data_IF_045091231389
#
_entry.id   IF_045091231389
#
_cell.length_a   1.000
_cell.length_b   1.000
_cell.length_c   1.000
_cell.angle_alpha   90.00
_cell.angle_beta   90.00
_cell.angle_gamma   90.00
#
_symmetry.space_group_name_H-M   'P 1'
#
loop_
_entity.id
_entity.type
_entity.pdbx_description
1 polymer ?
#
# COMPACT_ATOMS: atom_id res chain seq x y z
N UNK A 1 -2.46 -38.61 14.68
CA UNK A 1 -1.18 -37.65 15.44
C UNK A 1 -0.06 -38.32 15.25
N UNK A 2 1.07 -37.51 15.43
CA UNK A 2 2.37 -38.01 15.28
C UNK A 2 3.42 -37.75 16.59
N UNK A 3 3.97 -38.50 16.81
CA UNK A 3 5.08 -37.38 17.92
C UNK A 3 5.83 -36.34 17.51
N UNK A 4 5.98 -35.26 18.46
CA UNK A 4 7.38 -34.39 18.25
C UNK A 4 8.60 -34.62 17.42
N UNK A 5 9.23 -36.23 17.80
CA UNK A 5 10.26 -35.99 17.35
C UNK A 5 10.03 -36.67 15.72
N UNK A 6 8.84 -37.15 14.85
CA UNK A 6 8.60 -37.34 14.00
C UNK A 6 8.11 -36.29 13.40
N UNK A 7 7.74 -35.33 13.37
CA UNK A 7 7.52 -34.32 13.06
C UNK A 7 8.76 -33.63 12.55
N UNK A 8 9.39 -32.91 13.37
CA UNK A 8 10.52 -32.62 13.53
C UNK A 8 11.86 -33.03 12.56
N UNK A 9 11.74 -34.60 12.03
CA UNK A 9 12.35 -35.48 11.39
C UNK A 9 11.94 -35.33 10.36
N UNK A 10 10.57 -35.35 9.66
CA UNK A 10 9.89 -35.38 8.72
C UNK A 10 10.25 -33.74 8.01
N UNK A 11 10.66 -32.67 8.88
CA UNK A 11 10.79 -31.95 8.43
C UNK A 11 12.18 -31.49 8.27
N UNK A 12 13.25 -32.48 8.72
CA UNK A 12 14.33 -32.13 8.14
C UNK A 12 14.56 -32.54 6.82
N UNK A 13 13.92 -33.78 6.71
CA UNK A 13 13.71 -34.88 5.78
C UNK A 13 13.18 -34.10 4.56
N UNK A 14 12.54 -33.26 4.23
CA UNK A 14 11.56 -32.49 3.84
C UNK A 14 13.06 -31.65 2.92
N UNK A 15 14.27 -31.71 3.66
CA UNK A 15 15.19 -30.43 3.05
C UNK A 15 14.89 -29.07 3.64
N UNK A 16 14.16 -28.81 5.01
CA UNK A 16 14.57 -27.69 5.46
C UNK A 16 14.98 -27.83 6.57
N UNK A 17 15.60 -27.03 6.85
CA UNK A 17 17.24 -26.22 7.96
C UNK A 17 16.64 -25.21 9.22
N UNK A 18 15.36 -24.70 8.90
CA UNK A 18 15.26 -23.71 9.84
C UNK A 18 13.67 -23.89 10.44
N UNK A 19 13.09 -23.28 11.30
CA UNK A 19 11.21 -23.76 11.58
C UNK A 19 11.16 -21.71 12.45
N UNK A 20 10.75 -21.17 12.08
CA UNK A 20 10.00 -19.98 12.99
C UNK A 20 9.03 -20.91 13.66
N UNK A 21 8.90 -20.78 14.92
CA UNK A 21 8.18 -20.80 16.02
C UNK A 21 7.16 -20.29 16.88
N UNK A 22 6.08 -19.96 16.18
CA UNK A 22 5.28 -19.09 17.06
C UNK A 22 4.87 -19.48 18.40
N UNK A 23 5.36 -18.32 19.58
CA UNK A 23 4.08 -18.60 20.86
C UNK A 23 3.49 -16.54 21.26
N UNK A 24 2.43 -17.35 21.97
CA UNK A 24 1.89 -16.38 22.82
C UNK A 24 2.42 -15.62 24.02
N UNK A 25 2.69 -14.03 24.55
CA UNK A 25 2.46 -13.74 25.46
C UNK A 25 1.88 -14.03 26.55
N UNK A 26 0.49 -14.45 26.34
CA UNK A 26 -0.58 -15.01 27.27
C UNK A 26 -0.05 -16.92 27.78
N UNK A 27 0.32 -17.51 26.57
CA UNK A 27 0.66 -18.96 26.80
C UNK A 27 1.72 -18.85 27.49
N UNK A 28 2.80 -18.04 27.66
CA UNK A 28 4.18 -18.17 27.95
C UNK A 28 3.54 -17.71 29.90
N UNK A 29 3.06 -16.37 29.71
CA UNK A 29 2.83 -15.52 31.18
C UNK A 29 1.97 -16.68 31.87
N UNK A 30 0.85 -16.97 31.46
CA UNK A 30 -0.21 -17.97 32.15
C UNK A 30 0.16 -19.61 32.22
N UNK A 31 1.20 -19.87 31.57
CA UNK A 31 1.71 -21.33 31.45
C UNK A 31 0.57 -22.10 31.36
N UNK A 32 -0.57 -22.48 30.77
CA UNK A 32 -1.92 -23.47 31.12
C UNK A 32 -1.43 -24.82 30.90
N UNK A 33 -1.76 -25.79 31.91
CA UNK A 33 -1.75 -27.44 31.84
C UNK A 33 -2.49 -27.65 30.64
N UNK A 34 -1.58 -28.09 29.37
CA UNK A 34 -2.69 -28.98 28.27
C UNK A 34 -2.73 -30.42 27.94
N UNK A 35 -3.79 -29.90 27.86
CA UNK A 35 -5.26 -31.48 28.08
C UNK A 35 -4.49 -32.60 26.80
N UNK A 36 -4.22 -33.50 28.00
CA UNK A 36 -3.43 -34.94 27.74
C UNK A 36 -4.12 -35.28 26.35
N UNK A 37 -5.20 -34.70 25.96
CA UNK A 37 -5.95 -35.56 24.68
C UNK A 37 -5.34 -35.09 23.69
N UNK A 38 -4.52 -33.97 23.46
CA UNK A 38 -3.44 -33.25 22.75
C UNK A 38 -2.37 -33.72 22.53
N UNK A 39 -1.88 -34.55 23.73
CA UNK A 39 -0.79 -35.30 23.97
C UNK A 39 -0.28 -36.57 23.57
N UNK A 40 -1.34 -37.30 23.03
CA UNK A 40 -1.71 -38.92 22.91
C UNK A 40 -0.34 -39.07 22.12
N UNK A 41 0.36 -38.97 21.32
CA UNK A 41 1.11 -39.20 20.42
C UNK A 41 2.59 -39.03 21.38
N UNK A 42 2.38 -38.09 22.29
CA UNK A 42 3.84 -37.87 23.37
C UNK A 42 3.35 -37.86 24.65
N UNK A 43 2.74 -39.20 25.44
CA UNK A 43 2.75 -39.62 26.42
C UNK A 43 3.73 -39.11 27.77
N UNK A 44 4.97 -39.27 27.28
CA UNK A 44 5.88 -38.53 28.27
C UNK A 44 6.10 -37.22 29.03
N UNK A 45 4.78 -36.51 28.05
CA UNK A 45 4.57 -34.85 28.06
C UNK A 45 3.11 -34.81 28.94
N UNK A 46 2.53 -36.00 29.17
CA UNK A 46 0.65 -36.03 29.38
C UNK A 46 1.00 -35.84 31.39
N UNK A 47 -0.08 -35.65 31.96
CA UNK A 47 -0.30 -35.45 33.28
C UNK A 47 0.36 -34.02 33.66
N UNK A 48 1.61 -33.71 33.73
CA UNK A 48 2.00 -32.50 33.80
C UNK A 48 2.86 -31.42 32.71
N UNK A 49 2.52 -31.43 31.36
CA UNK A 49 2.54 -30.59 30.42
C UNK A 49 1.86 -29.12 30.63
N UNK A 50 2.87 -28.50 31.09
CA UNK A 50 2.34 -26.97 31.19
C UNK A 50 3.32 -26.62 29.60
N UNK A 51 2.27 -25.53 29.28
CA UNK A 51 3.23 -24.38 27.70
C UNK A 51 4.37 -24.66 27.57
N UNK A 52 5.39 -23.79 29.01
CA UNK A 52 6.53 -23.48 28.53
C UNK A 52 7.51 -25.08 28.35
N UNK A 53 7.37 -26.20 29.14
CA UNK A 53 7.65 -27.60 29.09
C UNK A 53 7.48 -28.06 27.81
N UNK A 54 6.28 -28.10 27.07
CA UNK A 54 6.25 -28.73 25.68
C UNK A 54 6.69 -27.85 24.39
N UNK A 55 6.91 -26.63 25.13
CA UNK A 55 7.80 -25.57 24.41
C UNK A 55 8.96 -25.88 24.07
N UNK A 56 9.34 -26.16 24.98
CA UNK A 56 10.78 -26.53 25.18
C UNK A 56 11.05 -28.09 24.61
N UNK A 57 10.25 -28.67 24.78
CA UNK A 57 10.55 -30.50 24.16
C UNK A 57 10.01 -30.23 23.17
N UNK A 58 8.97 -29.25 22.53
CA UNK A 58 9.66 -28.69 20.85
C UNK A 58 10.47 -27.92 20.34
N UNK A 59 11.60 -27.76 20.90
CA UNK A 59 12.22 -26.36 20.31
C UNK A 59 13.56 -28.33 20.69
N UNK A 60 13.38 -28.48 21.96
CA UNK A 60 14.38 -29.60 22.12
C UNK A 60 14.21 -30.62 20.76
N UNK A 61 13.56 -31.30 20.50
CA UNK A 61 13.05 -32.13 19.17
C UNK A 61 13.68 -31.40 18.03
N UNK A 62 13.06 -30.05 17.59
CA UNK A 62 13.68 -29.61 16.60
C UNK A 62 15.02 -29.51 15.95
N UNK A 63 15.51 -29.05 17.45
CA UNK A 63 17.04 -28.78 17.65
C UNK A 63 17.81 -30.09 17.59
N UNK A 64 17.54 -31.51 17.64
CA UNK A 64 17.89 -32.22 17.74
C UNK A 64 18.22 -32.96 16.80
N UNK A 65 16.95 -32.69 15.40
CA UNK A 65 17.02 -32.86 14.00
C UNK A 65 18.11 -32.16 13.44
N UNK A 66 18.85 -31.55 13.73
CA UNK A 66 19.37 -30.28 13.21
C UNK A 66 18.85 -28.96 13.18
N UNK A 67 17.40 -29.17 13.12
CA UNK A 67 17.19 -27.81 12.74
C UNK A 67 17.47 -26.31 13.11
N UNK A 68 17.68 -25.12 12.56
CA UNK A 68 17.49 -24.10 13.26
C UNK A 68 16.07 -23.77 13.86
N UNK A 69 16.11 -22.64 15.09
CA UNK A 69 15.10 -22.42 15.65
C UNK A 69 14.63 -20.46 15.60
N UNK A 70 13.62 -19.83 15.21
CA UNK A 70 13.32 -18.33 15.14
C UNK A 70 12.17 -18.49 16.43
N UNK A 71 12.50 -18.12 17.44
CA UNK A 71 11.55 -18.17 18.52
C UNK A 71 10.70 -16.49 17.97
N UNK A 72 9.40 -16.58 17.75
CA UNK A 72 8.75 -16.03 17.18
C UNK A 72 7.43 -15.40 18.20
N UNK A 73 7.60 -14.13 18.65
CA UNK A 73 6.40 -13.80 19.42
C UNK A 73 5.18 -12.90 18.48
N UNK A 74 3.74 -14.15 18.44
CA UNK A 74 3.47 -14.12 17.62
C UNK A 74 2.07 -13.26 17.71
N UNK A 75 2.10 -13.41 19.34
CA UNK A 75 0.23 -12.65 19.62
C UNK A 75 0.74 -12.60 20.86
N UNK A 76 0.25 -11.36 21.22
CA UNK A 76 -0.73 -10.79 23.03
C UNK A 76 -1.44 -12.15 23.36
N UNK A 77 -2.32 -11.87 23.44
CA UNK A 77 -3.76 -13.26 23.76
C UNK A 77 -2.99 -15.01 22.40
N UNK A 78 -3.44 -15.65 22.93
CA UNK A 78 -3.26 -17.04 22.50
C UNK A 78 -4.97 -17.17 21.62
N UNK A 79 -4.51 -16.74 20.37
CA UNK A 79 -5.67 -17.30 19.26
C UNK A 79 -4.78 -17.52 17.87
N UNK A 80 -5.49 -16.47 16.80
CA UNK A 80 -5.71 -16.66 15.67
C UNK A 80 -5.18 -14.77 15.11
N UNK A 81 -4.40 -14.64 14.28
CA UNK A 81 -3.76 -13.23 14.38
C UNK A 81 -3.86 -12.93 12.67
N UNK A 82 -3.49 -12.16 11.82
CA UNK A 82 -3.97 -11.02 12.23
C UNK A 82 -5.48 -10.28 11.28
N UNK A 83 -5.85 -9.32 11.82
CA UNK A 83 -6.81 -8.31 11.20
C UNK A 83 -6.74 -7.35 12.24
N UNK A 84 -7.43 -6.40 10.91
CA UNK A 84 -7.37 -4.72 11.23
C UNK A 84 -8.19 -4.66 12.60
N UNK A 85 -8.88 -5.39 12.91
CA UNK A 85 -10.13 -5.09 14.13
C UNK A 85 -9.83 -5.47 15.11
N UNK A 86 -8.75 -6.75 15.36
CA UNK A 86 -8.02 -7.46 16.62
C UNK A 86 -6.74 -6.55 17.37
N UNK A 87 -7.06 -6.02 18.65
CA UNK A 87 -6.31 -5.56 19.50
C UNK A 87 -4.74 -6.36 19.32
N UNK A 88 -4.05 -6.85 17.98
CA UNK A 88 -2.75 -7.44 18.30
C UNK A 88 -1.76 -6.97 17.40
N UNK A 89 -1.91 -5.36 16.46
CA UNK A 89 -0.87 -4.72 15.84
C UNK A 89 -0.16 -4.09 16.84
N UNK A 90 -0.21 -3.96 18.11
CA UNK A 90 0.98 -3.20 19.00
C UNK A 90 1.17 -4.50 19.73
N UNK A 91 2.95 -4.10 20.23
CA UNK A 91 3.75 -5.07 21.13
C UNK A 91 2.90 -5.57 22.40
N UNK A 92 1.84 -4.98 22.75
CA UNK A 92 1.02 -5.02 24.15
C UNK A 92 -0.55 -4.87 23.60
N UNK A 93 -1.31 -5.04 24.60
CA UNK A 93 -2.79 -4.80 25.09
C UNK A 93 -3.08 -4.85 26.39
N UNK A 94 -4.09 -4.14 26.43
CA UNK A 94 -4.63 -3.72 27.90
C UNK A 94 -4.23 -5.11 28.77
N UNK A 95 -4.35 -6.47 28.62
CA UNK A 95 -4.16 -7.56 29.67
C UNK A 95 -2.55 -7.80 29.58
N UNK A 96 -2.10 -7.70 28.92
CA UNK A 96 -0.30 -7.69 28.70
C UNK A 96 0.14 -6.52 27.97
N UNK A 97 1.09 -5.95 28.85
CA UNK A 97 1.73 -4.29 28.78
C UNK A 97 3.08 -5.29 28.12
N UNK A 98 4.26 -3.96 27.71
CA UNK A 98 5.10 -3.84 26.92
C UNK A 98 6.28 -4.63 27.87
N UNK A 99 6.00 -4.32 29.40
CA UNK A 99 6.93 -5.51 30.22
C UNK A 99 6.65 -6.72 30.39
N UNK A 100 5.70 -6.86 30.01
CA UNK A 100 4.98 -8.60 30.04
C UNK A 100 5.41 -9.04 29.04
N UNK A 101 5.49 -8.81 27.73
CA UNK A 101 5.59 -8.99 26.78
C UNK A 101 7.36 -9.14 26.01
N UNK A 102 8.17 -8.17 26.76
CA UNK A 102 9.33 -7.69 27.19
C UNK A 102 10.34 -9.10 27.98
N UNK A 103 9.70 -9.63 29.19
CA UNK A 103 9.52 -10.68 29.69
C UNK A 103 9.34 -11.84 29.77
N UNK A 104 8.53 -12.44 28.69
CA UNK A 104 8.88 -13.31 28.01
C UNK A 104 9.35 -13.84 26.96
N UNK A 105 9.71 -12.62 26.29
CA UNK A 105 10.65 -12.93 25.48
C UNK A 105 12.41 -13.23 25.81
N UNK A 106 12.79 -12.18 27.03
CA UNK A 106 13.50 -12.47 28.48
C UNK A 106 13.57 -14.33 28.36
N UNK A 107 12.19 -14.52 29.47
CA UNK A 107 12.54 -15.60 30.02
C UNK A 107 12.52 -17.03 28.60
N UNK A 108 12.53 -16.83 27.53
CA UNK A 108 12.62 -17.83 26.34
C UNK A 108 13.99 -17.94 25.97
N UNK A 109 14.65 -16.52 25.96
CA UNK A 109 15.86 -16.36 25.67
C UNK A 109 16.91 -16.79 26.54
N UNK A 110 16.55 -16.84 28.00
CA UNK A 110 17.40 -17.43 28.97
C UNK A 110 17.13 -19.04 28.94
N UNK A 111 16.04 -19.70 28.72
CA UNK A 111 15.67 -20.68 28.81
C UNK A 111 16.27 -21.98 27.91
N UNK A 112 16.54 -21.01 26.49
CA UNK A 112 17.44 -21.75 25.36
C UNK A 112 18.72 -20.95 25.50
N UNK A 113 19.16 -20.38 26.22
CA UNK A 113 20.50 -19.66 26.21
C UNK A 113 22.01 -20.70 25.84
N UNK A 114 21.71 -22.29 26.25
CA UNK A 114 22.89 -22.80 25.64
C UNK A 114 22.38 -24.05 24.51
N UNK A 115 21.55 -23.35 23.68
CA UNK A 115 21.18 -24.15 22.78
C UNK A 115 21.41 -23.13 21.28
N UNK A 116 22.63 -23.94 20.69
CA UNK A 116 23.25 -22.63 20.15
C UNK A 116 21.93 -22.71 18.70
N UNK A 117 20.94 -23.82 18.41
CA UNK A 117 20.38 -23.81 16.99
C UNK A 117 18.84 -22.86 17.58
N UNK A 118 18.77 -22.34 18.34
CA UNK A 118 18.03 -21.31 18.74
C UNK A 118 19.06 -20.04 18.39
N UNK A 119 18.53 -19.31 17.13
CA UNK A 119 19.44 -18.81 16.34
C UNK A 119 18.93 -17.47 16.43
N UNK A 120 17.65 -17.30 16.59
CA UNK A 120 16.87 -15.60 16.32
C UNK A 120 15.88 -15.64 17.27
N UNK A 121 15.32 -14.37 18.05
CA UNK A 121 13.98 -13.84 18.24
C UNK A 121 13.54 -12.64 17.50
N UNK A 122 12.40 -13.28 16.74
CA UNK A 122 11.56 -12.42 16.39
C UNK A 122 10.07 -11.91 17.35
N UNK A 123 10.95 -10.57 17.85
CA UNK A 123 10.06 -9.99 19.03
C UNK A 123 8.83 -9.39 18.59
N UNK A 124 8.60 -9.55 17.51
CA UNK A 124 7.01 -8.89 17.17
C UNK A 124 6.27 -9.68 15.55
N UNK A 125 5.24 -10.30 15.87
CA UNK A 125 4.81 -10.68 14.14
C UNK A 125 3.75 -9.81 14.03
N UNK A 126 4.24 -9.12 12.37
CA UNK A 126 3.47 -8.20 12.03
C UNK A 126 2.39 -6.76 12.64
N UNK A 127 3.82 -6.03 12.91
CA UNK A 127 3.43 -4.94 13.64
C UNK A 127 2.23 -4.13 12.56
N UNK A 128 1.14 -3.69 13.13
CA UNK A 128 0.27 -2.91 12.48
C UNK A 128 -0.61 -2.05 13.04
N UNK A 129 -1.52 -0.61 12.33
CA UNK A 129 -2.45 -0.45 12.97
C UNK A 129 -3.29 -0.55 13.34
N UNK A 130 -4.11 -0.26 14.29
CA UNK A 130 -5.68 -0.55 15.04
C UNK A 130 -6.38 0.10 15.00
N UNK A 131 -7.20 0.20 14.15
CA UNK A 131 -8.76 0.87 14.01
C UNK A 131 -7.83 2.77 13.76
N UNK A 132 -7.99 3.30 15.12
CA UNK A 132 -7.16 4.52 15.01
C UNK A 132 -6.38 5.08 15.58
N UNK A 133 -5.35 4.06 15.66
CA UNK A 133 -4.09 4.36 16.84
C UNK A 133 -3.38 3.86 15.28
N UNK A 134 -2.31 4.36 15.46
CA UNK A 134 -1.63 4.32 14.04
C UNK A 134 -0.01 3.96 14.76
N UNK A 135 0.84 3.05 13.89
CA UNK A 135 2.02 2.75 14.15
C UNK A 135 3.07 3.51 13.89
N UNK A 136 3.98 4.04 14.55
CA UNK A 136 4.48 5.14 14.06
C UNK A 136 6.15 4.10 13.98
N UNK A 137 7.56 4.94 12.75
CA UNK A 137 8.59 3.98 13.34
C UNK A 137 9.84 5.12 13.67
N UNK A 138 10.54 5.54 14.58
CA UNK A 138 11.48 6.48 15.00
C UNK A 138 11.35 7.78 15.08
N UNK A 139 10.04 8.20 15.51
CA UNK A 139 9.16 9.83 15.98
C UNK A 139 10.04 9.26 17.52
N UNK A 140 10.02 8.87 18.12
CA UNK A 140 10.51 8.79 20.06
C UNK A 140 8.95 8.63 20.29
N UNK A 141 7.80 8.74 20.22
CA UNK A 141 7.19 8.76 20.41
C UNK A 141 6.80 6.44 21.56
N UNK A 142 6.79 6.61 22.93
CA UNK A 142 6.70 5.57 23.51
C UNK A 142 5.35 4.87 23.34
N UNK A 143 4.57 5.08 22.95
CA UNK A 143 2.93 4.79 22.47
C UNK A 143 2.62 4.18 21.44
N UNK A 144 3.41 3.97 20.15
CA UNK A 144 3.74 4.32 19.00
C UNK A 144 4.81 3.89 18.14
N UNK A 145 5.97 4.40 18.69
CA UNK A 145 7.43 3.94 17.87
C UNK A 145 7.56 2.72 17.75
N UNK A 146 7.45 1.55 16.99
CA UNK A 146 7.60 0.09 16.97
C UNK A 146 9.06 0.47 17.12
N UNK A 147 10.30 1.34 16.23
CA UNK A 147 11.71 0.96 16.47
C UNK A 147 11.86 1.31 17.64
N UNK A 148 11.56 2.23 18.02
CA UNK A 148 11.83 2.22 19.83
C UNK A 148 11.79 0.85 20.59
N UNK A 149 10.31 0.65 20.71
CA UNK A 149 10.22 -0.86 21.40
C UNK A 149 10.62 -1.94 21.03
N UNK A 150 10.83 -2.17 19.42
CA UNK A 150 11.73 -3.38 18.82
C UNK A 150 13.00 -3.08 19.31
N UNK A 151 14.13 -2.28 19.71
CA UNK A 151 15.23 -1.91 19.99
C UNK A 151 15.38 -2.09 21.64
N UNK A 152 13.97 -1.24 22.49
CA UNK A 152 14.55 -2.15 24.02
C UNK A 152 13.96 -3.68 24.25
N UNK A 153 13.39 -4.53 23.47
CA UNK A 153 12.94 -5.69 23.39
C UNK A 153 14.38 -6.78 23.23
N UNK A 154 14.67 -6.14 22.43
CA UNK A 154 16.23 -6.66 21.15
C UNK A 154 17.35 -6.64 22.74
N UNK A 155 17.29 -5.68 22.93
CA UNK A 155 18.63 -5.15 23.94
C UNK A 155 18.46 -5.85 24.92
N UNK A 156 17.15 -6.10 25.76
CA UNK A 156 16.46 -7.20 26.88
C UNK A 156 17.00 -8.39 26.51
N UNK A 157 16.48 -9.26 25.15
CA UNK A 157 16.71 -10.31 24.90
C UNK A 157 18.23 -10.45 24.88
N UNK A 158 19.14 -9.68 24.75
CA UNK A 158 20.53 -9.79 24.37
C UNK A 158 21.08 -9.68 25.21
N UNK A 159 20.97 -9.02 26.64
CA UNK A 159 21.54 -8.90 27.64
C UNK A 159 21.49 -10.30 28.70
N UNK A 160 20.52 -11.11 28.35
CA UNK A 160 20.66 -12.48 28.58
C UNK A 160 20.85 -13.61 27.47
N UNK A 161 20.74 -13.29 26.46
CA UNK A 161 21.56 -14.24 25.32
C UNK A 161 22.00 -13.63 23.97
N UNK A 162 23.64 -13.17 24.37
CA UNK A 162 24.23 -12.44 23.22
C UNK A 162 24.40 -12.92 22.03
N UNK A 163 24.47 -14.21 21.83
CA UNK A 163 24.34 -15.29 20.44
C UNK A 163 23.35 -15.12 19.37
N UNK A 164 21.96 -14.90 20.12
CA UNK A 164 20.95 -14.73 19.08
C UNK A 164 20.96 -13.43 18.46
N UNK A 165 20.35 -13.96 16.93
CA UNK A 165 19.93 -12.74 16.10
C UNK A 165 18.47 -11.77 17.01
N UNK A 166 17.96 -10.79 16.36
CA UNK A 166 17.27 -9.77 16.87
C UNK A 166 16.00 -9.51 15.46
N UNK A 167 15.58 -10.21 14.82
CA UNK A 167 14.52 -10.36 13.49
C UNK A 167 13.51 -8.96 14.36
N UNK A 168 13.48 -7.74 13.26
CA UNK A 168 12.51 -6.94 13.54
C UNK A 168 11.73 -6.76 12.18
N UNK A 169 10.43 -6.99 12.58
CA UNK A 169 9.48 -6.86 11.73
C UNK A 169 9.05 -5.42 10.86
N UNK A 170 9.04 -5.26 9.64
CA UNK A 170 8.36 -3.87 8.76
C UNK A 170 7.09 -3.57 9.47
N UNK A 171 6.48 -2.02 8.96
CA UNK A 171 5.47 -1.67 9.35
C UNK A 171 4.51 -2.71 8.93
N UNK A 172 3.47 -2.16 8.74
CA UNK A 172 2.12 -2.34 7.95
C UNK A 172 1.81 -4.17 7.59
N UNK A 173 1.59 -4.72 9.22
CA UNK A 173 1.56 -6.72 9.21
C UNK A 173 2.59 -6.94 8.35
N UNK A 174 3.95 -5.96 8.50
CA UNK A 174 5.63 -6.50 8.07
C UNK A 174 5.49 -6.24 6.70
N UNK A 175 4.80 -5.39 5.79
CA UNK A 175 5.36 -5.45 4.49
C UNK A 175 6.03 -3.97 4.10
N UNK A 176 6.22 -3.18 5.32
CA UNK A 176 6.96 -1.73 4.90
C UNK A 176 8.17 -1.82 5.83
N UNK A 177 9.06 -1.82 5.20
CA UNK A 177 10.81 -1.57 5.77
C UNK A 177 11.27 0.11 5.18
N UNK A 178 10.56 0.89 4.44
CA UNK A 178 10.97 2.57 4.24
C UNK A 178 11.44 2.86 5.41
N UNK A 179 10.91 2.81 6.28
CA UNK A 179 11.39 3.95 7.36
C UNK A 179 12.99 3.80 7.75
N UNK A 180 13.07 2.13 7.76
CA UNK A 180 14.82 2.22 8.42
C UNK A 180 15.63 2.71 7.29
N UNK A 181 15.37 3.31 6.30
CA UNK A 181 16.68 4.28 5.52
C UNK A 181 16.93 5.11 6.36
N UNK A 182 16.10 5.64 7.24
CA UNK A 182 15.96 7.09 7.87
C UNK A 182 16.44 6.72 9.40
N UNK A 183 15.80 5.87 9.71
CA UNK A 183 15.69 5.15 11.41
C UNK A 183 16.11 3.91 11.12
N UNK A 184 17.35 3.19 10.81
CA UNK A 184 17.53 1.78 11.49
C UNK A 184 17.68 1.81 12.62
N UNK A 185 17.19 0.42 12.98
CA UNK A 185 17.33 -0.20 14.85
C UNK A 185 18.57 -0.63 14.87
N UNK A 186 19.01 0.26 16.11
CA UNK A 186 20.71 0.11 16.64
C UNK A 186 20.63 -0.59 18.02
N UNK A 187 20.67 -1.37 17.88
CA UNK A 187 21.05 -2.40 19.43
C UNK A 187 22.57 -2.00 19.81
N UNK A 188 22.51 -2.40 21.29
CA UNK A 188 23.52 -1.96 21.81
C UNK A 188 24.88 -2.76 21.78
N UNK A 189 24.20 -4.03 20.92
CA UNK A 189 24.85 -5.33 20.69
C UNK A 189 25.33 -5.10 19.57
N UNK A 190 26.51 -4.96 18.62
CA UNK A 190 26.10 -4.56 17.09
C UNK A 190 26.46 -6.07 16.15
N UNK A 191 25.67 -6.10 14.95
CA UNK A 191 25.65 -6.90 14.15
C UNK A 191 24.32 -7.83 14.55
N UNK A 192 23.67 -7.86 15.22
CA UNK A 192 22.40 -8.62 15.71
C UNK A 192 20.97 -7.95 14.74
N UNK A 193 21.22 -7.15 14.19
CA UNK A 193 19.77 -6.74 13.78
C UNK A 193 19.35 -7.69 12.64
N UNK A 194 18.20 -8.25 12.23
CA UNK A 194 18.10 -9.01 11.24
C UNK A 194 16.41 -8.22 10.88
N UNK A 195 15.83 -7.68 10.02
CA UNK A 195 14.99 -7.38 9.14
C UNK A 195 14.11 -8.28 8.49
N UNK A 196 12.56 -8.16 8.71
CA UNK A 196 11.61 -8.55 8.34
C UNK A 196 10.42 -8.55 7.57
N UNK A 197 10.38 -9.09 6.40
CA UNK A 197 9.00 -8.79 5.73
C UNK A 197 8.63 -9.49 4.88
N UNK A 198 7.07 -9.46 5.26
CA UNK A 198 5.57 -10.53 5.31
C UNK A 198 5.39 -9.59 3.80
N UNK A 199 5.43 -10.84 2.74
CA UNK A 199 4.84 -10.46 1.35
C UNK A 199 3.42 -11.41 0.95
N UNK A 200 2.40 -11.20 1.12
CA UNK A 200 1.09 -12.28 0.48
C UNK A 200 -0.26 -11.64 -0.65
N UNK A 201 -0.52 -12.02 -1.31
CA UNK A 201 -1.23 -12.16 -2.43
C UNK A 201 -2.24 -10.83 -1.84
N UNK A 202 -3.02 -11.13 -0.79
CA UNK A 202 -4.07 -10.52 -0.29
C UNK A 202 -3.60 -8.82 0.05
N UNK A 203 -2.29 -8.54 0.05
CA UNK A 203 -1.95 -7.28 0.18
C UNK A 203 -1.59 -6.40 -1.10
N UNK A 204 -1.36 -6.93 -2.09
CA UNK A 204 -1.16 -6.29 -3.19
C UNK A 204 -2.42 -6.19 -3.93
N UNK A 205 -3.07 -4.87 -4.29
CA UNK A 205 -3.94 -4.65 -4.91
C UNK A 205 -4.08 -4.99 -6.50
N UNK A 206 -3.15 -4.81 -7.17
CA UNK A 206 -2.97 -5.53 -8.31
C UNK A 206 -3.24 -7.03 -8.71
N UNK A 207 -2.06 -7.69 -8.01
CA UNK A 207 -2.31 -8.85 -7.75
C UNK A 207 -3.86 -9.86 -7.47
N UNK A 208 -4.45 -9.04 -6.15
CA UNK A 208 -6.01 -9.44 -6.05
C UNK A 208 -7.11 -8.96 -7.41
N UNK A 209 -6.50 -7.79 -7.93
CA UNK A 209 -7.42 -7.65 -9.03
C UNK A 209 -6.80 -8.66 -10.31
N UNK A 210 -5.48 -9.54 -10.37
CA UNK A 210 -5.32 -10.68 -11.58
C UNK A 210 -5.53 -11.81 -10.68
N UNK A 211 -6.05 -12.09 -9.83
CA UNK A 211 -6.41 -13.41 -9.16
C UNK A 211 -7.57 -13.49 -9.13
N UNK A 212 -8.59 -12.72 -9.26
CA UNK A 212 -10.32 -12.19 -8.89
C UNK A 212 -10.79 -12.08 -10.54
N UNK A 213 -10.16 -11.09 -10.74
CA UNK A 213 -11.11 -10.67 -12.62
C UNK A 213 -9.78 -11.11 -13.39
N UNK A 214 -9.00 -10.85 -13.75
CA UNK A 214 -8.13 -10.69 -14.73
C UNK A 214 -6.67 -11.40 -14.90
N UNK A 215 -5.73 -12.35 -15.55
CA UNK A 215 -4.57 -12.56 -15.39
C UNK A 215 -3.94 -11.55 -16.03
N UNK A 216 -2.38 -11.13 -15.90
CA UNK A 216 -1.43 -9.96 -16.12
C UNK A 216 -1.73 -10.13 -17.98
N UNK A 217 -1.65 -11.40 -18.14
CA UNK A 217 -1.63 -11.59 -19.54
C UNK A 217 -2.79 -11.29 -20.42
N UNK A 218 -3.89 -11.20 -19.68
CA UNK A 218 -5.07 -10.56 -20.36
C UNK A 218 -5.00 -9.14 -20.48
N UNK A 219 -4.81 -8.78 -19.51
CA UNK A 219 -4.78 -7.16 -18.59
C UNK A 219 -3.77 -6.18 -20.33
N UNK A 220 -2.53 -7.17 -20.30
CA UNK A 220 -1.29 -6.64 -21.07
C UNK A 220 -1.88 -7.03 -22.77
N UNK A 221 -2.76 -7.82 -22.69
CA UNK A 221 -3.19 -8.09 -24.37
C UNK A 221 -4.38 -7.13 -24.69
N UNK A 222 -5.14 -6.71 -23.60
CA UNK A 222 -6.49 -5.72 -23.88
C UNK A 222 -5.47 -4.45 -23.90
N UNK A 223 -4.81 -4.56 -23.03
CA UNK A 223 -4.23 -3.01 -23.46
C UNK A 223 -3.05 -2.62 -24.84
N UNK A 224 -2.62 -3.41 -25.37
CA UNK A 224 -2.03 -3.75 -26.28
C UNK A 224 -3.22 -3.23 -27.55
N UNK A 225 -4.19 -4.08 -27.16
CA UNK A 225 -5.24 -4.10 -28.15
C UNK A 225 -5.99 -2.47 -28.08
N UNK A 226 -6.12 -2.17 -27.32
CA UNK A 226 -6.77 -0.30 -27.07
C UNK A 226 -5.43 -0.03 -27.78
N UNK A 227 -4.39 0.35 -27.36
CA UNK A 227 -3.48 0.85 -28.06
C UNK A 227 -3.53 0.68 -29.42
N UNK A 228 -3.56 -0.30 -29.79
CA UNK A 228 -3.33 -0.49 -31.11
C UNK A 228 -4.37 0.22 -32.20
N UNK A 229 -5.77 0.29 -31.09
CA UNK A 229 -7.19 0.33 -31.53
C UNK A 229 -7.14 2.39 -31.97
N UNK A 230 -6.84 2.80 -31.22
CA UNK A 230 -6.20 4.26 -30.01
C UNK A 230 -5.79 4.63 -31.38
N UNK A 231 -4.22 3.76 -32.12
CA UNK A 231 -3.38 4.71 -32.95
C UNK A 231 -4.03 4.30 -34.34
N UNK A 232 -4.76 3.23 -34.52
CA UNK A 232 -5.50 3.09 -35.68
C UNK A 232 -6.73 4.60 -36.12
N UNK A 233 -7.48 4.70 -34.49
CA UNK A 233 -8.13 5.60 -34.76
C UNK A 233 -7.43 7.38 -35.13
N UNK A 234 -6.58 7.30 -34.49
CA UNK A 234 -5.59 8.36 -34.69
C UNK A 234 -5.58 8.84 -35.66
N UNK A 235 -4.66 7.65 -36.52
CA UNK A 235 -4.39 7.56 -38.13
C UNK A 235 -5.25 8.45 -38.87
N UNK A 236 -6.66 7.50 -38.50
CA UNK A 236 -7.72 7.88 -39.38
C UNK A 236 -8.05 9.48 -39.32
N UNK A 237 -8.19 10.09 -38.11
CA UNK A 237 -8.28 11.49 -37.69
C UNK A 237 -7.56 12.40 -38.56
N UNK A 238 -6.12 11.98 -38.44
CA UNK A 238 -5.09 12.92 -39.06
C UNK A 238 -5.30 12.68 -41.00
N UNK A 239 -5.73 11.38 -41.28
CA UNK A 239 -6.19 11.07 -42.54
C UNK A 239 -6.96 11.99 -42.97
N UNK A 240 -8.48 12.36 -42.63
CA UNK A 240 -9.51 12.78 -42.45
C UNK A 240 -9.03 14.41 -42.43
N UNK A 241 -8.25 14.79 -41.20
CA UNK A 241 -7.98 16.44 -41.34
C UNK A 241 -7.15 16.82 -42.00
N UNK A 242 -6.15 16.11 -43.43
CA UNK A 242 -5.21 16.15 -44.34
C UNK A 242 -6.14 16.23 -45.62
N UNK A 243 -7.19 15.31 -45.49
CA UNK A 243 -8.11 15.33 -46.91
C UNK A 243 -8.81 17.04 -46.84
N UNK A 244 -9.46 17.40 -45.87
CA UNK A 244 -10.13 18.46 -45.31
C UNK A 244 -9.13 19.87 -45.71
N UNK A 245 -8.31 19.67 -45.81
CA UNK A 245 -7.25 20.92 -45.91
C UNK A 245 -5.98 21.32 -44.65
N UNK A 246 -6.13 20.56 -43.85
CA UNK A 246 -5.77 20.85 -42.56
C UNK A 246 -6.17 21.85 -41.67
N UNK A 247 -7.70 21.89 -41.22
CA UNK A 247 -8.21 22.89 -41.07
C UNK A 247 -7.96 23.55 -39.38
N UNK A 248 -7.70 24.46 -39.18
CA UNK A 248 -7.20 25.12 -38.10
C UNK A 248 -8.34 25.88 -37.31
N UNK A 249 -8.40 24.88 -35.75
CA UNK A 249 -9.49 25.50 -35.06
C UNK A 249 -9.23 27.01 -34.75
N UNK A 250 -10.85 27.89 -34.65
CA UNK A 250 -10.48 28.90 -33.87
C UNK A 250 -9.71 29.61 -32.81
N UNK A 251 -9.67 30.83 -33.44
CA UNK A 251 -8.19 31.29 -31.87
C UNK A 251 -9.03 30.75 -30.43
N UNK A 252 -7.91 30.34 -29.24
CA UNK A 252 -8.87 29.68 -28.23
C UNK A 252 -9.16 28.40 -28.06
N UNK A 253 -9.32 27.80 -29.24
CA UNK A 253 -10.75 26.68 -29.52
C UNK A 253 -9.35 25.27 -28.39
N UNK A 254 -8.34 25.22 -29.33
CA UNK A 254 -7.31 24.50 -29.15
C UNK A 254 -6.84 24.28 -27.39
N UNK A 255 -6.34 25.59 -27.40
CA UNK A 255 -5.83 25.81 -25.34
C UNK A 255 -7.19 25.37 -24.88
N UNK A 256 -8.29 25.74 -25.01
CA UNK A 256 -9.97 25.26 -24.15
C UNK A 256 -10.03 23.98 -24.11
N UNK A 257 -9.51 22.90 -25.06
CA UNK A 257 -9.42 21.66 -25.48
C UNK A 257 -8.27 21.23 -24.75
N UNK A 258 -7.95 21.40 -25.07
CA UNK A 258 -6.08 20.89 -24.14
C UNK A 258 -6.38 21.15 -22.65
N UNK A 259 -6.83 21.98 -22.26
CA UNK A 259 -7.03 22.07 -20.67
C UNK A 259 -8.37 21.77 -20.18
N UNK A 260 -9.35 21.23 -21.00
CA UNK A 260 -10.13 20.88 -20.89
C UNK A 260 -9.85 18.98 -20.09
N UNK A 261 -9.19 18.40 -21.40
CA UNK A 261 -8.81 17.49 -21.57
C UNK A 261 -7.89 16.90 -20.29
N UNK A 262 -7.15 17.79 -19.90
CA UNK A 262 -6.15 17.48 -19.20
C UNK A 262 -6.47 17.50 -17.58
N UNK A 263 -7.31 18.81 -17.49
CA UNK A 263 -8.08 18.89 -16.29
C UNK A 263 -8.49 17.18 -15.65
N UNK A 264 -9.80 16.76 -17.37
CA UNK A 264 -10.60 16.08 -16.94
C UNK A 264 -9.74 14.67 -16.73
N UNK A 265 -8.77 14.50 -16.87
CA UNK A 265 -7.45 13.24 -16.87
C UNK A 265 -7.55 13.12 -15.16
N UNK A 266 -6.59 14.28 -14.96
CA UNK A 266 -6.19 14.80 -13.72
C UNK A 266 -7.56 14.80 -12.55
N UNK A 267 -8.45 14.80 -12.54
CA UNK A 267 -9.74 14.53 -11.97
C UNK A 267 -10.06 13.01 -11.51
N UNK A 268 -9.59 12.23 -12.85
CA UNK A 268 -10.17 10.91 -12.40
C UNK A 268 -8.68 10.43 -12.14
N UNK A 269 -7.39 10.79 -11.93
CA UNK A 269 -6.37 10.24 -11.39
C UNK A 269 -6.10 10.70 -9.74
N UNK A 270 -6.53 11.87 -10.07
CA UNK A 270 -6.96 12.33 -8.24
C UNK A 270 -8.20 11.53 -7.75
N UNK A 271 -9.28 11.29 -7.97
CA UNK A 271 -10.43 10.29 -7.88
C UNK A 271 -9.36 9.10 -7.47
N UNK A 272 -8.56 8.53 -8.09
CA UNK A 272 -7.78 7.31 -7.97
C UNK A 272 -7.41 6.94 -6.76
N UNK A 273 -6.53 8.48 -6.46
CA UNK A 273 -5.53 8.65 -5.54
C UNK A 273 -6.55 8.63 -4.02
N UNK A 274 -7.83 9.19 -4.41
CA UNK A 274 -8.06 9.48 -3.20
C UNK A 274 -8.77 8.09 -2.56
N UNK A 275 -9.16 7.60 -3.81
CA UNK A 275 -9.82 5.99 -3.34
C UNK A 275 -8.62 5.24 -2.77
N UNK A 276 -7.74 5.06 -3.31
CA UNK A 276 -6.37 4.01 -3.03
C UNK A 276 -5.95 4.98 -1.42
N UNK A 277 -5.59 6.48 -1.18
CA UNK A 277 -5.27 6.48 0.22
C UNK A 277 -6.73 6.05 1.17
N UNK A 278 -8.20 6.07 1.02
CA UNK A 278 -8.96 6.10 1.81
C UNK A 278 -8.80 4.42 1.75
N UNK A 279 -8.64 3.52 1.33
CA UNK A 279 -8.28 2.17 1.44
C UNK A 279 -6.96 1.96 2.38
N UNK A 280 -5.60 2.50 1.79
CA UNK A 280 -4.49 2.39 2.49
C UNK A 280 -4.42 2.67 3.75
N UNK A 281 -5.11 3.69 4.14
CA UNK A 281 -4.93 4.10 5.32
C UNK A 281 -5.21 3.26 6.43
N UNK A 282 -6.45 2.00 6.16
CA UNK A 282 -6.98 1.11 6.78
C UNK A 282 -6.18 -0.14 7.67
N UNK A 283 -4.97 0.18 6.35
CA UNK A 283 -3.96 -1.35 6.59
C UNK A 283 -2.91 -0.68 6.69
N UNK A 284 -2.38 0.57 6.33
CA UNK A 284 -1.07 1.26 6.34
C UNK A 284 -0.95 2.75 6.16
N UNK A 285 -1.15 3.01 7.21
CA UNK A 285 -1.50 4.79 7.47
C UNK A 285 0.25 5.37 7.22
N UNK A 286 1.39 4.34 7.14
CA UNK A 286 2.67 5.42 7.01
C UNK A 286 2.57 4.98 5.38
N UNK A 287 2.76 4.21 4.65
CA UNK A 287 2.56 4.40 3.07
C UNK A 287 1.51 5.02 2.57
N UNK A 288 -0.08 5.17 2.94
CA UNK A 288 -0.99 6.23 3.02
C UNK A 288 -0.37 7.45 3.32
N UNK A 289 -0.26 8.10 3.80
CA UNK A 289 0.54 9.84 4.48
C UNK A 289 1.84 9.66 3.86
N UNK A 290 3.06 8.74 3.73
CA UNK A 290 4.29 9.08 2.97
C UNK A 290 4.39 9.12 1.62
N UNK A 291 3.75 8.04 0.65
CA UNK A 291 3.67 8.09 -0.64
C UNK A 291 1.88 8.70 -1.30
N UNK A 292 0.91 8.12 -0.90
CA UNK A 292 -0.14 8.65 -1.68
C UNK A 292 -0.67 9.94 -1.20
N UNK A 293 -0.20 10.31 -0.24
CA UNK A 293 -0.90 11.99 0.37
C UNK A 293 -0.14 12.82 -0.65
N UNK A 294 1.45 12.21 -0.81
CA UNK A 294 1.67 13.05 -1.55
C UNK A 294 1.64 13.11 -3.17
N UNK A 295 1.64 11.86 -3.84
CA UNK A 295 1.21 11.70 -5.19
C UNK A 295 -0.57 13.13 -5.31
N UNK A 296 -1.79 12.62 -4.40
CA UNK A 296 -2.37 13.86 -3.71
C UNK A 296 -2.25 15.22 -4.46
N UNK A 297 -1.18 15.80 -3.79
CA UNK A 297 -0.86 16.73 -3.18
C UNK A 297 -0.26 17.79 -4.31
N UNK A 298 1.00 16.28 -5.90
CA UNK A 298 0.81 16.98 -6.62
C UNK A 298 -0.06 17.07 -8.06
N UNK A 299 -1.01 16.16 -7.86
CA UNK A 299 -1.88 15.81 -8.88
C UNK A 299 -3.13 16.91 -8.64
N UNK A 300 -3.06 17.25 -7.18
CA UNK A 300 -4.12 18.64 -6.56
C UNK A 300 -3.23 19.75 -7.41
N UNK A 301 -2.29 20.27 -7.23
CA UNK A 301 -1.53 21.03 -7.75
C UNK A 301 -1.15 21.13 -9.56
N UNK A 302 -1.43 20.02 -10.31
CA UNK A 302 -1.25 20.39 -11.70
C UNK A 302 -2.93 20.49 -11.78
N UNK A 303 -3.67 20.03 -11.30
CA UNK A 303 -5.41 20.15 -11.21
C UNK A 303 -5.14 21.62 -10.99
N UNK A 304 -5.02 22.24 -10.16
CA UNK A 304 -5.47 23.91 -10.22
C UNK A 304 -4.86 24.43 -11.50
N UNK A 305 -3.25 23.98 -12.11
CA UNK A 305 -2.48 24.62 -13.16
C UNK A 305 -3.68 24.86 -14.77
N UNK A 306 -4.12 23.18 -14.29
CA UNK A 306 -5.28 22.90 -15.57
C UNK A 306 -6.38 23.74 -15.51
N UNK A 307 -7.02 23.96 -14.66
CA UNK A 307 -8.23 24.45 -14.29
C UNK A 307 -7.92 26.48 -14.79
N UNK A 308 -6.83 26.40 -14.10
CA UNK A 308 -6.32 28.22 -14.72
C UNK A 308 -6.16 28.07 -15.82
N UNK A 309 -5.71 27.55 -16.45
CA UNK A 309 -5.27 27.41 -18.04
C UNK A 309 -6.71 27.17 -18.44
N UNK A 310 -7.52 26.46 -18.23
CA UNK A 310 -8.58 26.00 -19.03
C UNK A 310 -9.54 27.32 -18.81
N UNK A 311 -9.88 28.58 -17.68
CA UNK A 311 -10.54 29.56 -17.32
C UNK A 311 -9.41 30.91 -18.27
N UNK A 312 -8.56 30.50 -18.21
CA UNK A 312 -7.56 31.93 -18.59
C UNK A 312 -7.76 31.65 -20.97
N UNK A 313 -8.09 30.52 -20.90
CA UNK A 313 -8.21 30.05 -21.79
C UNK A 313 -9.84 30.26 -22.96
N UNK A 314 -10.75 30.26 -21.62
CA UNK A 314 -12.29 30.46 -22.23
C UNK A 314 -12.47 31.63 -22.17
N UNK A 315 -11.54 32.77 -21.32
CA UNK A 315 -11.53 34.17 -21.41
C UNK A 315 -11.00 34.61 -22.57
N UNK A 316 -9.98 33.96 -23.09
CA UNK A 316 -9.59 34.52 -24.53
C UNK A 316 -10.28 34.51 -25.82
N UNK A 317 -11.02 33.27 -25.51
CA UNK A 317 -12.31 32.43 -26.33
C UNK A 317 -13.40 33.59 -26.60
N UNK A 318 -13.66 33.87 -25.50
CA UNK A 318 -15.29 34.92 -25.44
C UNK A 318 -14.60 36.07 -25.94
N UNK A 319 -13.47 36.75 -25.98
CA UNK A 319 -12.59 37.87 -26.20
C UNK A 319 -12.73 38.18 -27.79
N UNK A 320 -12.05 36.51 -28.07
CA UNK A 320 -12.04 37.24 -29.85
C UNK A 320 -13.52 36.80 -30.62
N UNK A 321 -14.29 36.30 -29.86
CA UNK A 321 -15.49 36.12 -29.98
C UNK A 321 -16.84 37.21 -30.13
N UNK A 322 -16.14 37.91 -28.69
CA UNK A 322 -17.14 39.00 -28.73
C UNK A 322 -16.96 40.18 -29.61
N UNK A 323 -15.68 40.20 -30.26
CA UNK A 323 -15.07 41.27 -31.35
C UNK A 323 -15.30 41.15 -32.64
N UNK A 324 -16.06 39.52 -32.81
CA UNK A 324 -16.60 39.00 -33.99
C UNK A 324 -17.66 39.78 -34.20
N UNK A 325 -18.34 39.51 -33.13
CA UNK A 325 -20.00 39.70 -32.99
C UNK A 325 -20.60 41.41 -33.18
N UNK A 326 -19.46 42.09 -32.62
CA UNK A 326 -19.48 43.84 -32.52
C UNK A 326 -19.28 44.01 -33.98
N UNK A 327 -17.91 43.54 -34.56
CA UNK A 327 -17.83 43.79 -35.97
C UNK A 327 -19.37 43.47 -37.28
N UNK A 328 -19.45 42.56 -36.92
CA UNK A 328 -20.78 41.57 -37.57
C UNK A 328 -22.23 42.49 -38.14
N UNK A 329 -22.33 43.17 -36.90
CA UNK A 329 -23.70 43.72 -36.48
C UNK A 329 -23.22 45.01 -38.05
N UNK A 330 -21.79 46.46 -37.48
CA UNK A 330 -21.25 46.97 -38.46
C UNK A 330 -21.42 46.68 -39.48
N UNK A 331 -21.11 45.88 -40.44
CA UNK A 331 -21.04 45.27 -41.96
C UNK A 331 -22.14 44.72 -41.93
N UNK A 332 -23.50 44.68 -41.78
CA UNK A 332 -24.90 44.34 -41.55
C UNK A 332 -25.68 45.39 -42.00
N UNK A 333 -25.38 46.28 -40.96
CA UNK A 333 -25.60 47.72 -41.22
C UNK A 333 -25.14 48.56 -42.96
N UNK A 334 -24.02 48.54 -43.02
CA UNK A 334 -23.79 48.91 -44.25
C UNK A 334 -23.61 48.06 -45.49
N UNK A 335 -24.26 46.58 -45.39
CA UNK A 335 -24.84 46.36 -46.38
C UNK A 335 -26.14 46.12 -46.63
N UNK A 336 -27.00 46.77 -45.50
CA UNK A 336 -28.44 47.69 -45.43
C UNK A 336 -28.53 48.33 -46.32
N UNK A 337 -27.93 49.22 -45.93
CA UNK A 337 -27.77 50.70 -46.77
C UNK A 337 -27.36 51.08 -48.38
N UNK A 338 -26.38 50.22 -48.41
CA UNK A 338 -25.96 49.78 -50.44
C UNK A 338 -27.22 48.94 -50.83
N UNK A 339 -27.87 47.69 -50.32
CA UNK A 339 -28.99 46.83 -50.70
C UNK A 339 -30.47 48.42 -51.03
N UNK A 340 -30.38 49.21 -50.41
CA UNK A 340 -31.49 50.49 -50.19
C UNK A 340 -30.79 51.45 -51.31
N UNK A 341 -29.81 51.84 -51.38
CA UNK A 341 -29.28 52.15 -52.21
C UNK A 341 -29.48 52.07 -53.85
N UNK A 342 -28.99 50.78 -53.81
CA UNK A 342 -29.47 49.72 -55.16
C UNK A 342 -30.82 49.63 -55.23
N UNK A 343 -31.71 49.09 -54.36
CA UNK A 343 -33.30 49.46 -54.92
C UNK A 343 -34.11 50.75 -55.30
N UNK A 344 -33.39 51.82 -54.56
CA UNK A 344 -33.77 53.39 -54.75
C UNK A 344 -33.30 53.74 -56.42
N UNK A 345 -32.07 52.80 -56.56
CA UNK A 345 -31.46 53.18 -58.27
C UNK A 345 -32.22 52.40 -59.22
N UNK A 346 -32.95 51.43 -58.63
CA UNK A 346 -33.25 50.70 -59.92
C UNK A 346 -34.87 50.91 -59.93
N UNK A 347 -35.61 51.78 -58.96
CA UNK A 347 -37.09 52.31 -59.11
C UNK A 347 -36.48 53.54 -59.68
N UNK A 348 -35.58 54.60 -59.93
CA UNK A 348 -35.74 55.43 -60.59
C UNK A 348 -35.73 55.13 -62.09
N UNK A 349 -35.05 53.73 -62.96
CA UNK A 349 -35.10 53.51 -64.00
C UNK A 349 -36.38 51.98 -64.70
N UNK A 350 -37.62 52.15 -63.90
CA UNK A 350 -38.64 51.25 -64.46
C UNK A 350 -38.26 50.12 -64.77
N UNK A 351 -37.25 49.47 -64.32
CA UNK A 351 -37.14 48.15 -64.29
C UNK A 351 -38.04 47.10 -63.63
N UNK A 352 -39.32 46.98 -63.88
CA UNK A 352 -40.19 46.05 -63.21
C UNK A 352 -39.80 44.88 -62.65
N UNK A 353 -39.85 44.14 -61.80
CA UNK A 353 -39.95 42.63 -61.38
C UNK A 353 -39.81 41.65 -62.50
N UNK A 354 -39.03 40.48 -62.82
CA UNK A 354 -39.15 39.54 -63.38
C UNK A 354 -38.29 38.34 -62.08
N UNK A 355 -39.24 37.16 -61.77
CA UNK A 355 -39.78 36.20 -61.24
C UNK A 355 -37.82 35.80 -60.33
#
# INVERSE_FOLDING_TARGET
KQPISTLARTISEMGFNCVRLPYSTQGWTTNPLVNDSHLTANPQLQGNGHFREIFKATVDALTSEGLMVIINNHNSKSGWCCTVDQDEGFWHVPEYSESTWIASLVGLAMMFKDNPLVVAFDVRNEPHDIRWKFMTWGDGNPDTDWALAATKAGNAVLDVNPNVLIVVSGLCFCMDLGPIKEHPIQLRLPNRVVYEVHNYIEFQLATLVTNNFMSWNSIQRLGWSLFVLLMIADLACVNVWMKLGKPRPPKGVRSTTFFAWYSFVLILVLSLWIAMYSFYRLYCNYYARTFLAYLMTITSGCLLLGIAGLIASLVRYRRAHRVTDDNSEDDSEDRSEEVDLIKSKCAQHGLGNRD
#
